data_IF_953630920609
#
_entry.id   IF_953630920609
#
_cell.length_a   1.000
_cell.length_b   1.000
_cell.length_c   1.000
_cell.angle_alpha   90.00
_cell.angle_beta   90.00
_cell.angle_gamma   90.00
#
_symmetry.space_group_name_H-M   'P 1'
#
loop_
_entity.id
_entity.type
_entity.pdbx_description
1 polymer ?
#
# COMPACT_ATOMS: atom_id res chain seq x y z
N UNK A 1 -12.70 -25.25 12.07
CA UNK A 1 -11.31 -24.20 12.03
C UNK A 1 -12.12 -22.73 12.28
N UNK A 2 -11.36 -22.04 13.37
CA UNK A 2 -12.23 -20.76 13.40
C UNK A 2 -11.86 -20.28 12.36
N UNK A 3 -10.44 -19.77 11.73
CA UNK A 3 -10.39 -19.28 10.73
C UNK A 3 -10.32 -20.08 9.59
N UNK A 4 -10.67 -18.90 8.33
CA UNK A 4 -10.75 -19.96 7.32
C UNK A 4 -8.90 -19.96 6.64
N UNK A 5 -8.44 -20.49 6.15
CA UNK A 5 -7.05 -20.85 5.84
C UNK A 5 -7.09 -19.98 4.44
N UNK A 6 -5.78 -19.12 4.33
CA UNK A 6 -5.49 -17.99 3.51
C UNK A 6 -4.55 -18.73 2.32
N UNK A 7 -4.45 -18.33 1.42
CA UNK A 7 -4.12 -18.97 0.39
C UNK A 7 -2.56 -17.91 -0.05
N UNK A 8 -1.48 -18.19 0.57
CA UNK A 8 -0.81 -17.44 0.82
C UNK A 8 -0.33 -16.55 -0.74
N UNK A 9 -0.38 -17.90 -2.10
CA UNK A 9 0.42 -16.84 -2.79
C UNK A 9 -0.53 -16.25 -3.40
N UNK A 10 -1.57 -16.83 -3.83
CA UNK A 10 -2.25 -15.81 -3.92
C UNK A 10 -2.73 -14.37 -3.34
N UNK A 11 -2.68 -14.53 -1.83
CA UNK A 11 -2.52 -13.06 -1.26
C UNK A 11 -1.50 -12.20 -1.49
N UNK A 12 -0.51 -13.19 -2.04
CA UNK A 12 0.55 -12.07 -2.46
C UNK A 12 0.68 -11.54 -3.78
N UNK A 13 -0.73 -12.08 -4.44
CA UNK A 13 -0.63 -12.00 -5.54
C UNK A 13 -1.12 -10.87 -6.17
N UNK A 14 -2.28 -10.36 -5.34
CA UNK A 14 -3.33 -9.91 -4.97
C UNK A 14 -3.11 -8.46 -3.95
N UNK A 15 -1.75 -8.68 -3.13
CA UNK A 15 -1.24 -7.50 -2.47
C UNK A 15 -0.52 -6.25 -3.41
N UNK A 16 0.49 -7.44 -4.72
CA UNK A 16 1.43 -6.82 -5.25
C UNK A 16 0.36 -6.10 -6.46
N UNK A 17 -0.45 -6.61 -6.63
CA UNK A 17 -1.41 -5.79 -7.59
C UNK A 17 -2.04 -4.40 -6.89
N UNK A 18 -2.80 -4.55 -5.88
CA UNK A 18 -2.97 -3.46 -5.24
C UNK A 18 -2.12 -2.29 -4.86
N UNK A 19 -1.20 -2.87 -4.78
CA UNK A 19 -0.04 -1.27 -4.58
C UNK A 19 0.73 -0.96 -5.79
N UNK A 20 1.01 -2.01 -6.36
CA UNK A 20 1.12 -1.45 -8.10
C UNK A 20 0.40 -0.47 -9.02
N UNK A 21 -0.74 -1.08 -8.54
CA UNK A 21 -1.71 -0.21 -9.05
C UNK A 21 -3.29 0.41 -8.64
N UNK A 22 -3.58 0.21 -7.59
CA UNK A 22 -4.40 0.61 -6.88
C UNK A 22 -3.93 1.86 -6.09
N UNK A 23 -3.05 2.06 -5.07
CA UNK A 23 -2.55 2.64 -4.71
C UNK A 23 -2.27 3.96 -5.12
N UNK A 24 -1.21 3.95 -6.61
CA UNK A 24 -0.82 5.29 -7.19
C UNK A 24 -2.29 5.90 -7.64
N UNK A 25 -2.66 5.21 -7.94
CA UNK A 25 -4.74 5.45 -8.47
C UNK A 25 -5.18 6.62 -7.28
N UNK A 26 -5.27 6.04 -5.78
CA UNK A 26 -5.77 6.63 -4.99
C UNK A 26 -4.70 7.53 -4.40
N UNK A 27 -3.14 7.45 -4.66
CA UNK A 27 -2.43 9.06 -4.40
C UNK A 27 -3.18 10.21 -5.48
N UNK A 28 -3.49 9.14 -6.80
CA UNK A 28 -3.69 10.51 -7.87
C UNK A 28 -5.32 11.32 -7.27
N UNK A 29 -6.06 10.68 -7.15
CA UNK A 29 -7.34 11.17 -6.75
C UNK A 29 -7.47 11.50 -5.14
N UNK A 30 -6.47 11.54 -4.68
CA UNK A 30 -6.94 12.28 -2.88
C UNK A 30 -6.13 13.39 -3.24
N UNK A 31 -4.96 13.26 -3.85
CA UNK A 31 -4.00 14.05 -4.03
C UNK A 31 -3.29 14.09 -2.92
N UNK A 32 -3.30 12.81 -2.22
CA UNK A 32 -1.78 12.06 -1.35
C UNK A 32 -1.12 11.61 -1.80
N UNK A 33 0.35 11.99 -1.46
CA UNK A 33 1.31 11.22 -1.62
C UNK A 33 2.28 10.38 -1.09
N UNK A 34 2.53 9.50 -0.32
CA UNK A 34 2.93 8.80 0.08
C UNK A 34 4.56 9.23 0.41
N UNK A 35 4.97 9.37 -0.51
CA UNK A 35 6.35 9.05 -0.47
C UNK A 35 7.10 10.32 0.03
N UNK A 36 6.27 11.47 0.44
CA UNK A 36 6.47 12.68 1.08
C UNK A 36 6.52 12.63 2.41
N UNK A 37 6.01 11.64 2.67
CA UNK A 37 5.69 11.40 4.48
C UNK A 37 6.67 11.66 5.18
N UNK A 38 8.08 11.54 5.22
CA UNK A 38 8.97 11.92 6.03
C UNK A 38 8.65 13.59 6.12
N UNK A 39 8.46 14.27 5.86
CA UNK A 39 8.19 15.91 5.33
C UNK A 39 7.14 16.25 6.15
N UNK A 40 6.52 16.72 6.94
CA UNK A 40 5.18 17.09 7.27
C UNK A 40 4.71 17.97 6.20
N UNK A 41 3.79 17.47 6.11
CA UNK A 41 3.05 17.95 4.78
C UNK A 41 2.30 18.62 4.88
N UNK A 42 2.19 19.40 4.50
CA UNK A 42 1.21 20.85 4.45
C UNK A 42 0.04 20.38 2.82
N UNK A 43 -0.52 19.98 3.37
CA UNK A 43 -1.74 19.56 2.72
C UNK A 43 -2.45 20.45 2.06
N UNK A 44 -1.97 21.58 1.28
CA UNK A 44 -2.51 22.49 0.75
C UNK A 44 -4.15 22.23 0.23
N UNK A 45 -5.23 22.15 1.13
CA UNK A 45 -6.24 21.95 0.44
C UNK A 45 -6.23 22.44 -0.75
N UNK A 46 -6.64 21.80 -1.56
CA UNK A 46 -7.46 22.40 -3.42
C UNK A 46 -7.67 23.24 -2.81
N UNK A 47 -8.00 24.27 -3.75
CA UNK A 47 -8.47 25.68 -3.70
C UNK A 47 -10.13 24.88 -3.97
N UNK A 48 -10.88 24.81 -3.05
CA UNK A 48 -12.10 24.30 -3.25
C UNK A 48 -12.75 25.28 -4.43
N UNK A 49 -12.23 26.18 -4.46
CA UNK A 49 -12.96 27.07 -5.31
C UNK A 49 -13.87 26.28 -6.40
N UNK A 50 -13.22 25.74 -7.40
CA UNK A 50 -14.37 24.66 -8.48
C UNK A 50 -15.19 23.83 -7.98
N UNK A 51 -15.25 23.50 -6.85
CA UNK A 51 -15.79 22.39 -6.24
C UNK A 51 -17.43 22.16 -6.88
N UNK A 52 -17.56 23.27 -6.84
CA UNK A 52 -19.30 23.55 -6.70
C UNK A 52 -20.00 22.94 -8.09
N UNK A 53 -19.09 22.44 -9.03
CA UNK A 53 -20.13 21.12 -10.23
C UNK A 53 -19.38 19.74 -10.01
N UNK A 54 -18.77 19.97 -9.03
CA UNK A 54 -18.21 18.19 -8.68
C UNK A 54 -19.69 17.09 -8.43
N UNK A 55 -19.92 16.35 -9.06
CA UNK A 55 -21.09 15.35 -8.06
C UNK A 55 -20.36 14.83 -7.23
N UNK A 56 -21.58 14.41 -6.05
CA UNK A 56 -21.28 13.77 -5.03
C UNK A 56 -20.42 12.30 -5.12
N UNK A 57 -21.02 11.64 -6.61
CA UNK A 57 -20.21 10.63 -6.35
C UNK A 57 -18.70 10.77 -6.32
N UNK A 58 -17.98 12.02 -7.26
CA UNK A 58 -17.00 12.28 -7.54
C UNK A 58 -16.10 12.69 -6.58
N UNK A 59 -16.68 13.52 -5.34
CA UNK A 59 -16.57 14.10 -4.03
C UNK A 59 -15.59 12.57 -3.13
N UNK A 60 -17.05 12.14 -2.93
CA UNK A 60 -17.20 10.68 -2.54
C UNK A 60 -15.76 10.13 -2.65
N UNK A 61 -15.63 9.31 -4.29
CA UNK A 61 -14.91 8.88 -4.47
C UNK A 61 -13.27 9.66 -3.91
N UNK A 62 -13.41 10.38 -3.85
CA UNK A 62 -11.96 11.14 -3.60
C UNK A 62 -11.41 11.13 -1.95
N UNK A 63 -12.94 11.29 -1.30
CA UNK A 63 -12.74 10.86 0.46
C UNK A 63 -12.53 9.60 0.63
N UNK A 64 -12.94 8.42 -0.06
CA UNK A 64 -12.63 7.38 -0.10
C UNK A 64 -11.33 6.85 -0.52
N UNK A 65 -10.60 7.66 -1.44
CA UNK A 65 -9.23 7.39 -2.01
C UNK A 65 -8.27 8.14 -0.80
N UNK A 66 -8.30 8.73 -0.19
CA UNK A 66 -7.50 9.50 0.80
C UNK A 66 -7.79 8.66 2.12
N UNK A 67 -8.84 7.70 2.20
CA UNK A 67 -8.82 7.50 3.53
C UNK A 67 -8.05 5.83 3.29
N UNK A 68 -8.41 5.23 1.49
CA UNK A 68 -7.34 4.09 1.14
C UNK A 68 -5.52 4.51 1.77
N UNK A 69 -5.59 5.47 1.33
CA UNK A 69 -4.04 6.11 1.54
C UNK A 69 -3.71 6.13 2.56
N UNK A 70 -4.57 6.98 3.67
CA UNK A 70 -4.11 6.94 4.99
C UNK A 70 -4.17 5.42 5.58
N UNK A 71 -4.83 4.72 5.06
CA UNK A 71 -4.89 3.39 5.94
C UNK A 71 -3.36 2.99 5.28
N UNK A 72 -3.35 2.81 4.16
CA UNK A 72 -1.97 1.99 3.86
C UNK A 72 -1.00 2.80 4.33
N UNK A 73 -0.62 3.56 4.54
CA UNK A 73 0.49 3.75 5.48
C UNK A 73 0.03 3.59 6.87
N UNK A 74 -1.41 3.34 7.60
CA UNK A 74 -1.16 3.10 8.66
C UNK A 74 -0.92 1.29 8.40
N UNK A 75 -0.92 0.65 7.51
CA UNK A 75 -0.39 -0.50 7.71
C UNK A 75 0.84 -0.74 7.63
N UNK A 76 1.49 0.36 6.44
CA UNK A 76 2.76 -0.33 6.36
C UNK A 76 3.50 -0.08 7.94
N UNK A 77 2.98 0.91 8.75
CA UNK A 77 3.45 1.57 10.15
C UNK A 77 3.35 0.27 10.80
N UNK A 78 2.49 -0.13 10.89
CA UNK A 78 2.22 -1.38 11.48
C UNK A 78 3.25 -3.02 11.42
N UNK A 79 3.76 -2.79 10.47
CA UNK A 79 5.03 -4.43 10.20
C UNK A 79 5.95 -3.84 10.40
N UNK A 80 6.57 -5.00 10.91
CA UNK A 80 8.30 -4.91 11.39
C UNK A 80 9.42 -4.18 10.26
N UNK A 81 10.32 -4.09 11.25
CA UNK A 81 10.73 -2.96 10.05
C UNK A 81 11.68 -3.61 8.80
N UNK A 82 12.11 -4.73 8.75
CA UNK A 82 12.17 -5.50 7.42
C UNK A 82 11.09 -5.58 6.07
N UNK A 83 9.83 -5.72 6.92
CA UNK A 83 9.13 -5.79 6.22
C UNK A 83 8.51 -4.73 5.77
N UNK A 84 8.94 -3.68 6.41
CA UNK A 84 8.20 -1.92 5.81
C UNK A 84 9.24 -1.29 5.72
N UNK A 85 10.18 -1.52 5.37
CA UNK A 85 11.59 -0.85 4.63
C UNK A 85 11.07 -1.82 3.27
N UNK A 86 11.34 -3.16 2.92
CA UNK A 86 11.17 -3.92 1.74
C UNK A 86 10.03 -2.67 1.20
N UNK A 87 9.04 -2.75 1.94
CA UNK A 87 7.61 -2.87 0.76
C UNK A 87 7.47 -1.07 0.96
N UNK A 88 8.19 -0.27 1.85
CA UNK A 88 8.32 1.05 1.10
C UNK A 88 9.01 1.23 -0.54
N UNK A 89 10.75 0.82 0.37
CA UNK A 89 11.41 0.73 -1.06
C UNK A 89 10.51 0.13 -2.07
N UNK A 90 10.13 -0.74 -2.53
CA UNK A 90 9.53 -1.03 -3.95
C UNK A 90 8.36 -0.59 -4.08
N UNK A 91 7.17 -0.25 -3.13
CA UNK A 91 6.25 -0.06 -3.95
C UNK A 91 5.57 1.59 -3.77
N UNK A 92 6.57 2.26 -2.35
CA UNK A 92 6.35 3.75 -2.32
C UNK A 92 7.48 4.54 -3.43
N UNK A 93 8.39 3.93 -3.26
CA UNK A 93 9.72 4.74 -3.88
C UNK A 93 10.06 4.31 -5.25
N UNK A 94 8.94 3.02 -5.54
CA UNK A 94 9.39 2.71 -6.94
C UNK A 94 10.12 2.21 -7.31
N UNK A 95 11.10 1.81 -5.97
CA UNK A 95 12.64 1.01 -6.69
C UNK A 95 12.22 -0.39 -7.28
N UNK A 96 13.60 -0.35 -8.14
CA UNK A 96 13.20 -2.02 -8.77
C UNK A 96 13.96 -2.99 -7.77
N UNK A 97 13.19 -4.01 -8.04
CA UNK A 97 13.58 -5.45 -6.46
C UNK A 97 15.12 -5.65 -7.17
N UNK A 98 16.04 -5.76 -8.30
CA UNK A 98 17.17 -5.46 -8.58
C UNK A 98 18.30 -4.72 -7.91
N UNK A 99 17.47 -3.39 -7.76
CA UNK A 99 18.64 -2.56 -7.27
C UNK A 99 18.04 -2.89 -5.41
N UNK A 100 17.08 -2.72 -4.86
CA UNK A 100 16.61 -3.65 -3.93
C UNK A 100 17.57 -4.20 -2.87
N UNK A 101 17.57 -5.43 -4.00
CA UNK A 101 18.13 -6.90 -2.71
C UNK A 101 19.50 -7.02 -2.31
N UNK A 102 20.06 -5.72 -3.57
CA UNK A 102 21.87 -6.43 -3.10
C UNK A 102 21.81 -5.46 -2.25
N UNK A 103 21.05 -4.24 -1.66
CA UNK A 103 21.52 -3.64 -0.54
C UNK A 103 20.79 -3.76 0.57
N UNK A 104 20.04 -5.16 0.12
CA UNK A 104 19.33 -5.02 1.39
C UNK A 104 20.45 -6.68 2.29
N UNK A 105 21.32 -6.86 1.32
CA UNK A 105 22.51 -8.03 2.19
C UNK A 105 21.81 -9.49 2.10
N UNK A 106 20.45 -9.76 1.25
CA UNK A 106 20.12 -10.53 1.72
C UNK A 106 19.94 -11.44 -0.26
N UNK A 107 20.75 -12.58 -0.17
CA UNK A 107 20.53 -13.34 -1.44
C UNK A 107 19.26 -12.92 -2.31
N UNK A 108 18.86 -13.41 -3.30
CA UNK A 108 18.07 -13.63 -4.20
C UNK A 108 16.73 -14.59 -3.33
N UNK A 109 17.08 -15.62 -3.22
CA UNK A 109 15.95 -16.63 -2.20
C UNK A 109 15.60 -16.07 -1.13
N UNK A 110 16.55 -15.59 -0.70
CA UNK A 110 15.95 -15.04 0.68
C UNK A 110 15.54 -13.72 1.05
N UNK A 111 16.11 -12.72 0.00
CA UNK A 111 14.59 -11.78 -0.14
C UNK A 111 13.47 -11.67 -1.19
N UNK A 112 13.17 -12.72 -1.29
CA UNK A 112 12.13 -13.07 -2.19
C UNK A 112 10.97 -13.80 -0.80
N UNK A 113 11.66 -14.43 0.01
CA UNK A 113 10.75 -14.74 0.98
C UNK A 113 10.67 -13.80 2.02
N UNK A 114 11.18 -12.87 2.15
CA UNK A 114 11.04 -11.68 3.13
C UNK A 114 10.33 -10.68 2.28
N UNK A 115 10.31 -11.08 1.09
CA UNK A 115 9.09 -9.53 0.48
C UNK A 115 8.18 -10.47 0.55
N UNK A 116 7.89 -11.95 0.13
CA UNK A 116 6.54 -12.10 0.67
C UNK A 116 6.19 -12.19 1.65
N UNK A 117 6.51 -12.47 2.71
CA UNK A 117 6.20 -12.79 4.00
C UNK A 117 5.81 -10.78 4.36
N UNK A 118 6.29 -9.49 3.85
CA UNK A 118 6.04 -8.60 3.79
C UNK A 118 4.55 -7.82 2.98
N UNK A 119 4.26 -8.52 2.37
CA UNK A 119 3.26 -8.65 1.12
C UNK A 119 1.83 -9.34 2.30
N UNK A 120 2.35 -10.40 2.60
CA UNK A 120 1.33 -10.90 3.48
C UNK A 120 1.01 -9.95 5.30
N UNK A 121 2.48 -9.43 5.66
CA UNK A 121 2.13 -8.60 7.03
C UNK A 121 1.07 -7.54 6.45
N UNK A 122 1.24 -6.99 5.23
CA UNK A 122 0.50 -6.04 4.55
C UNK A 122 -0.79 -6.04 5.07
N UNK A 123 -1.73 -7.34 4.53
CA UNK A 123 -3.01 -7.69 4.03
C UNK A 123 -3.10 -7.90 5.50
N UNK A 124 -2.41 -8.60 6.25
CA UNK A 124 -2.80 -8.64 7.71
C UNK A 124 -3.15 -7.24 8.48
N UNK A 125 -2.54 -6.31 8.30
CA UNK A 125 -2.59 -4.92 8.63
C UNK A 125 -3.56 -4.04 8.27
N UNK A 126 -3.74 -3.92 6.41
CA UNK A 126 -4.51 -3.54 6.21
C UNK A 126 -6.10 -3.78 6.33
N UNK A 127 -6.99 -3.05 7.26
CA UNK A 127 -8.11 -2.93 7.85
C UNK A 127 -9.36 -2.14 6.59
N UNK A 128 -8.96 -1.74 6.26
CA UNK A 128 -9.79 -0.85 4.98
C UNK A 128 -10.73 -2.07 4.49
N UNK A 129 -9.90 -2.86 3.80
CA UNK A 129 -10.22 -4.19 2.59
C UNK A 129 -9.63 -5.23 3.23
N UNK A 130 -10.17 -6.45 2.68
CA UNK A 130 -9.83 -7.63 3.18
C UNK A 130 -8.94 -7.69 1.81
N UNK A 131 -7.69 -7.83 1.92
CA UNK A 131 -6.42 -8.28 0.94
C UNK A 131 -6.63 -10.13 0.68
N UNK A 132 -7.20 -10.39 1.91
CA UNK A 132 -6.76 -12.36 1.57
C UNK A 132 -7.57 -12.76 0.76
N UNK A 133 -6.62 -14.14 0.00
CA UNK A 133 -7.34 -14.81 -0.47
C UNK A 133 -7.26 -15.97 0.59
N UNK A 134 -8.63 -16.96 0.30
CA UNK A 134 -8.83 -17.92 0.87
C UNK A 134 -8.60 -18.93 0.54
N UNK A 135 -8.47 -20.36 0.86
CA UNK A 135 -8.44 -21.50 -0.07
C UNK A 135 -9.67 -22.01 0.16
N UNK A 136 -10.14 -22.70 -1.19
CA UNK A 136 -11.40 -23.14 -1.16
C UNK A 136 -11.53 -24.47 -0.35
#
# INVERSE_FOLDING_TARGET
>A
ELFPQVDEKKTVAKVKHFLKHSLPKMQRYSHKDISGIKSPIITDMPKGGSVGNLAEETITQRVYAGQVVDNVVIALKSCDAISQKILWDIYVEGNAVKATQPESGYGETQFRYYQNRALLAFADAFMLEDLHVFKK
#
